data_IF_071835134613
#
_entry.id   IF_071835134613
#
_cell.length_a   1.000
_cell.length_b   1.000
_cell.length_c   1.000
_cell.angle_alpha   90.00
_cell.angle_beta   90.00
_cell.angle_gamma   90.00
#
_symmetry.space_group_name_H-M   'P 1'
#
loop_
_entity.id
_entity.type
_entity.pdbx_description
1 polymer ?
#
# COMPACT_ATOMS: atom_id res chain seq x y z
N UNK A 1 -2.44 29.11 25.17
CA UNK A 1 -1.44 27.94 24.49
C UNK A 1 -2.04 27.10 24.36
N UNK A 2 -1.47 26.30 23.46
CA UNK A 2 -1.85 24.86 22.89
C UNK A 2 -0.26 24.09 23.58
N UNK A 3 -0.59 22.99 24.05
CA UNK A 3 0.32 22.60 25.38
C UNK A 3 0.72 20.68 24.17
N UNK A 4 -0.34 20.69 23.52
CA UNK A 4 -0.33 19.32 23.22
C UNK A 4 -1.24 19.10 22.17
N UNK A 5 -0.72 18.33 20.46
CA UNK A 5 -1.93 18.47 19.57
C UNK A 5 -2.11 16.76 19.30
N UNK A 6 -3.05 16.69 19.58
CA UNK A 6 -3.90 14.70 18.68
C UNK A 6 -4.66 14.74 17.82
N UNK A 7 -4.16 14.28 16.82
CA UNK A 7 -4.68 14.33 15.58
C UNK A 7 -5.50 13.46 15.20
N UNK A 8 -6.57 13.66 15.10
CA UNK A 8 -7.83 12.81 14.59
C UNK A 8 -7.88 13.21 13.05
N UNK A 9 -7.58 13.43 12.26
CA UNK A 9 -7.60 13.46 10.79
C UNK A 9 -7.34 12.06 9.81
N UNK A 10 -8.28 11.78 9.41
CA UNK A 10 -7.53 10.73 8.85
C UNK A 10 -7.40 11.01 7.29
N UNK A 11 -6.62 10.35 6.63
CA UNK A 11 -6.30 9.47 5.44
C UNK A 11 -5.62 11.17 4.84
N UNK A 12 -5.08 11.20 3.31
CA UNK A 12 -4.56 12.70 3.20
C UNK A 12 -5.17 14.09 3.36
N UNK A 13 -3.56 14.38 3.99
CA UNK A 13 -3.78 15.66 4.85
C UNK A 13 -3.20 15.33 6.29
N UNK A 14 -4.00 14.50 6.76
CA UNK A 14 -3.88 14.31 8.41
C UNK A 14 -3.14 13.10 8.80
N UNK A 15 -2.87 11.87 7.55
CA UNK A 15 -1.79 10.62 7.95
C UNK A 15 -0.75 10.58 6.84
N UNK A 16 -0.39 11.89 5.59
CA UNK A 16 0.86 11.73 4.62
C UNK A 16 2.02 12.72 5.04
N UNK A 17 1.82 13.16 6.62
CA UNK A 17 2.71 14.14 7.05
C UNK A 17 2.25 15.49 6.61
N UNK A 18 1.25 15.92 6.26
CA UNK A 18 1.35 17.26 5.80
C UNK A 18 0.65 17.86 7.32
N UNK A 19 -0.06 17.16 8.05
CA UNK A 19 -0.70 18.33 9.44
C UNK A 19 0.98 18.15 10.26
N UNK A 20 1.65 17.05 10.10
CA UNK A 20 2.50 16.53 11.18
C UNK A 20 3.37 17.75 10.66
N UNK A 21 4.03 18.17 9.25
CA UNK A 21 5.48 19.13 8.95
C UNK A 21 4.66 21.14 9.62
N UNK A 22 3.29 21.05 9.51
CA UNK A 22 2.46 22.56 9.74
C UNK A 22 3.13 22.39 11.65
N UNK A 23 2.59 21.60 12.05
CA UNK A 23 2.76 21.19 13.43
C UNK A 23 4.43 21.35 13.75
N UNK A 24 4.74 20.86 13.69
CA UNK A 24 6.36 20.62 13.27
C UNK A 24 7.20 22.21 13.24
N UNK A 25 6.91 23.10 12.51
CA UNK A 25 6.64 24.37 11.88
C UNK A 25 6.45 25.24 13.10
N UNK A 26 5.31 25.32 13.80
CA UNK A 26 4.82 25.80 14.81
C UNK A 26 5.37 25.40 16.37
N UNK A 27 6.66 24.12 16.34
CA UNK A 27 7.11 24.17 17.37
C UNK A 27 6.10 23.58 18.72
N UNK A 28 5.47 22.64 18.11
CA UNK A 28 4.17 22.07 19.38
C UNK A 28 4.38 20.41 18.83
N UNK A 29 4.45 20.36 20.19
CA UNK A 29 4.61 18.80 20.48
C UNK A 29 3.22 18.23 20.08
N UNK A 30 3.22 17.17 19.28
CA UNK A 30 1.82 15.94 18.94
C UNK A 30 1.80 14.92 19.22
N UNK A 31 0.80 13.90 19.19
CA UNK A 31 0.98 12.37 18.93
C UNK A 31 1.10 12.36 18.08
N UNK A 32 1.89 11.51 17.69
CA UNK A 32 2.14 10.66 16.20
C UNK A 32 3.24 10.34 16.43
N UNK A 33 3.18 9.83 15.12
CA UNK A 33 4.86 10.06 13.98
C UNK A 33 5.48 11.00 13.46
N UNK A 34 6.61 11.69 13.39
CA UNK A 34 6.90 12.99 13.34
C UNK A 34 6.59 12.48 11.38
N UNK A 35 6.75 13.80 10.57
CA UNK A 35 6.41 13.90 8.87
C UNK A 35 6.72 13.07 8.20
N UNK A 36 7.86 12.84 8.27
CA UNK A 36 8.49 12.40 7.58
C UNK A 36 8.19 10.69 7.44
N UNK A 37 8.17 10.01 8.67
CA UNK A 37 7.58 8.55 9.15
C UNK A 37 6.68 9.09 8.68
N UNK A 38 5.50 9.31 8.55
CA UNK A 38 3.92 9.10 8.58
C UNK A 38 3.91 9.14 6.46
N UNK A 39 4.16 10.29 6.13
CA UNK A 39 4.56 10.49 4.19
C UNK A 39 4.94 9.21 4.09
N UNK A 40 6.41 8.48 4.78
CA UNK A 40 6.70 7.29 4.41
C UNK A 40 5.92 5.78 4.38
N UNK A 41 5.06 6.21 5.55
CA UNK A 41 4.57 4.74 5.83
C UNK A 41 3.05 4.86 5.07
N UNK A 42 2.34 6.15 5.02
CA UNK A 42 1.19 6.36 3.92
C UNK A 42 1.60 5.61 2.66
N UNK A 43 2.53 5.42 1.97
CA UNK A 43 2.86 4.85 0.44
C UNK A 43 3.21 3.49 1.06
N UNK A 44 2.32 2.57 0.89
CA UNK A 44 2.33 1.24 1.07
C UNK A 44 3.73 0.98 0.19
N UNK A 45 3.94 1.44 -1.14
CA UNK A 45 5.00 1.31 -2.28
C UNK A 45 6.22 1.22 -1.16
N UNK A 46 6.58 2.64 -0.84
CA UNK A 46 7.65 3.05 0.24
C UNK A 46 7.64 2.40 1.53
N UNK A 47 6.64 1.98 2.05
CA UNK A 47 6.96 1.17 2.90
C UNK A 47 7.45 -0.47 2.52
N UNK A 48 6.77 -0.87 1.49
CA UNK A 48 7.17 -2.15 1.32
C UNK A 48 8.86 -2.45 0.77
N UNK A 49 9.29 -0.71 0.12
CA UNK A 49 10.79 -0.90 -0.47
C UNK A 49 11.52 -1.15 1.09
N UNK A 50 11.41 -0.49 2.25
CA UNK A 50 11.69 -0.34 3.31
C UNK A 50 12.16 -1.81 3.94
N UNK A 51 10.89 -2.28 3.93
CA UNK A 51 10.94 -3.57 4.41
C UNK A 51 11.30 -4.77 3.76
N UNK A 52 11.95 -4.48 2.34
CA UNK A 52 12.71 -4.92 1.94
C UNK A 52 14.52 -5.17 2.18
N UNK A 53 14.45 -3.60 2.03
CA UNK A 53 15.73 -3.23 2.88
C UNK A 53 15.99 -3.49 4.14
N UNK A 54 15.19 -3.62 5.02
CA UNK A 54 15.13 -4.16 6.36
C UNK A 54 15.16 -5.84 6.61
N UNK A 55 14.98 -6.65 5.29
CA UNK A 55 14.52 -8.16 5.19
C UNK A 55 13.63 -8.23 6.17
N UNK A 56 12.36 -7.61 6.03
CA UNK A 56 11.26 -7.81 7.13
C UNK A 56 10.27 -8.55 5.88
N UNK A 57 10.01 -9.82 5.94
CA UNK A 57 8.66 -10.49 5.06
C UNK A 57 7.56 -9.23 4.94
N UNK A 58 7.03 -9.07 3.91
CA UNK A 58 5.90 -8.74 2.93
C UNK A 58 5.62 -9.62 2.11
N UNK A 59 3.72 -9.24 1.53
CA UNK A 59 3.54 -10.21 0.38
C UNK A 59 4.14 -9.63 -1.20
N UNK A 60 4.45 -10.50 -2.02
CA UNK A 60 5.02 -9.73 -3.10
C UNK A 60 3.78 -9.25 -3.65
N UNK A 61 4.81 -8.62 -4.40
CA UNK A 61 3.91 -7.35 -4.96
C UNK A 61 4.52 -6.64 -6.73
N UNK A 62 3.62 -6.23 -7.03
CA UNK A 62 3.92 -5.50 -8.38
C UNK A 62 3.72 -4.08 -8.97
N UNK A 63 3.50 -2.89 -9.07
CA UNK A 63 3.55 -1.70 -9.32
C UNK A 63 2.50 -1.58 -10.52
N UNK A 64 1.09 -0.37 -10.38
CA UNK A 64 0.62 -0.32 -11.48
C UNK A 64 1.68 0.06 -13.12
N UNK A 65 2.62 0.81 -12.62
CA UNK A 65 3.27 0.70 -13.50
C UNK A 65 4.53 -0.32 -14.66
N UNK A 66 4.79 -0.95 -13.51
CA UNK A 66 5.29 -2.61 -14.02
C UNK A 66 4.40 -3.05 -14.76
N UNK A 67 2.86 -3.62 -14.16
CA UNK A 67 2.37 -4.33 -14.65
C UNK A 67 1.76 -3.14 -16.18
N UNK A 68 1.67 -1.98 -16.47
CA UNK A 68 1.70 -1.28 -17.67
C UNK A 68 2.83 -1.57 -18.70
N UNK A 69 3.92 -1.94 -17.98
CA UNK A 69 5.11 -1.73 -19.04
C UNK A 69 4.96 -3.10 -19.37
N UNK A 70 4.61 -4.38 -18.33
CA UNK A 70 4.33 -5.82 -19.40
C UNK A 70 3.42 -5.76 -20.12
N UNK A 71 2.19 -5.40 -19.95
CA UNK A 71 1.23 -5.29 -20.54
C UNK A 71 1.20 -4.76 -22.27
N UNK A 72 1.90 -3.50 -22.41
CA UNK A 72 2.51 -2.97 -23.23
C UNK A 72 3.77 -3.11 -24.08
N UNK A 73 3.98 -4.61 -23.65
CA UNK A 73 5.15 -5.03 -24.49
C UNK A 73 4.84 -5.05 -26.20
N UNK A 74 4.94 -3.99 -26.70
CA UNK A 74 5.15 -4.31 -28.21
C UNK A 74 6.53 -5.13 -28.73
N UNK A 75 6.02 -5.93 -29.14
CA UNK A 75 6.98 -7.17 -29.49
C UNK A 75 8.55 -6.04 -30.86
N UNK A 76 7.91 -5.46 -31.30
CA UNK A 76 8.72 -4.13 -31.87
C UNK A 76 10.17 -3.22 -31.40
N UNK A 77 9.70 -2.97 -30.24
CA UNK A 77 10.55 -1.99 -28.76
C UNK A 77 12.13 -2.22 -29.03
N UNK A 78 12.56 -1.33 -29.30
CA UNK A 78 14.09 -1.95 -28.37
C UNK A 78 14.35 -2.62 -26.95
N UNK A 79 14.41 -3.23 -26.54
CA UNK A 79 14.20 -3.99 -25.45
C UNK A 79 15.52 -3.62 -24.68
N UNK A 80 15.06 -3.01 -23.44
CA UNK A 80 16.64 -2.51 -22.58
C UNK A 80 16.42 -3.78 -21.47
N UNK A 81 17.59 -3.86 -20.91
CA UNK A 81 17.82 -4.78 -19.88
C UNK A 81 16.64 -4.38 -19.02
N UNK A 82 16.16 -3.09 -18.26
CA UNK A 82 15.19 -2.89 -17.08
C UNK A 82 13.92 -3.48 -17.94
N UNK A 83 13.77 -3.48 -19.10
CA UNK A 83 12.37 -3.97 -19.04
C UNK A 83 12.13 -5.34 -19.27
N UNK A 84 13.13 -6.15 -19.50
CA UNK A 84 13.81 -7.85 -19.16
C UNK A 84 13.24 -7.97 -17.77
N UNK A 85 14.28 -7.35 -16.71
CA UNK A 85 13.91 -7.53 -15.49
C UNK A 85 12.24 -7.19 -15.09
N UNK A 86 11.89 -6.01 -15.13
CA UNK A 86 10.23 -5.59 -15.12
C UNK A 86 9.21 -7.06 -15.54
N UNK A 87 9.77 -7.51 -16.95
CA UNK A 87 8.59 -8.31 -17.52
C UNK A 87 8.90 -9.82 -16.79
N UNK A 88 9.89 -10.11 -16.29
CA UNK A 88 10.39 -11.49 -15.47
C UNK A 88 9.88 -11.22 -14.06
N UNK A 89 10.09 -10.14 -13.70
CA UNK A 89 9.35 -10.07 -11.90
C UNK A 89 7.79 -10.15 -12.34
N UNK A 90 7.19 -9.80 -13.21
CA UNK A 90 5.75 -9.70 -13.33
C UNK A 90 5.15 -10.95 -13.56
N UNK A 91 6.58 -11.78 -14.54
CA UNK A 91 5.91 -12.99 -15.07
C UNK A 91 5.90 -14.35 -13.49
N UNK A 92 7.26 -14.11 -13.24
CA UNK A 92 7.39 -14.81 -11.55
C UNK A 92 6.25 -14.17 -10.62
N UNK A 93 5.84 -13.35 -10.73
CA UNK A 93 4.58 -12.71 -9.99
C UNK A 93 3.46 -13.67 -10.23
N UNK A 94 2.87 -13.34 -11.33
CA UNK A 94 1.80 -13.94 -11.58
C UNK A 94 1.84 -15.52 -12.03
N UNK A 95 2.76 -16.23 -11.66
CA UNK A 95 2.99 -17.91 -11.91
C UNK A 95 3.48 -18.22 -10.40
N UNK A 96 3.53 -17.77 -9.65
CA UNK A 96 3.91 -18.11 -7.94
C UNK A 96 2.44 -17.76 -6.99
N UNK A 97 1.54 -17.33 -7.87
CA UNK A 97 0.21 -16.24 -7.06
C UNK A 97 -0.75 -16.31 -7.72
N UNK A 98 -2.30 -16.94 -7.77
CA UNK A 98 -3.32 -17.07 -8.01
C UNK A 98 -4.73 -15.75 -7.55
N UNK A 99 -4.40 -15.61 -6.71
CA UNK A 99 -5.78 -14.49 -6.09
C UNK A 99 -4.40 -13.67 -5.52
N UNK A 100 -5.19 -12.28 -6.02
CA UNK A 100 -4.45 -10.61 -5.88
C UNK A 100 -5.21 -9.72 -5.29
N UNK A 101 -4.57 -8.64 -4.44
CA UNK A 101 -5.28 -7.91 -3.70
C UNK A 101 -4.33 -6.41 -5.03
N UNK A 102 -5.44 -6.18 -5.28
CA UNK A 102 -5.13 -4.46 -6.00
C UNK A 102 -5.42 -3.32 -4.74
N UNK A 103 -4.76 -2.18 -4.90
CA UNK A 103 -5.08 -1.59 -3.90
C UNK A 103 -4.37 -0.21 -4.17
N UNK A 104 -4.86 1.20 -3.99
CA UNK A 104 -3.51 2.13 -3.95
C UNK A 104 -2.71 2.15 -3.14
N UNK A 105 -1.87 3.04 -3.58
CA UNK A 105 -0.49 3.29 -2.74
C UNK A 105 -0.45 4.06 -1.44
N UNK A 106 -1.33 5.50 -1.73
CA UNK A 106 -1.58 6.05 -0.83
C UNK A 106 -3.56 6.15 -0.67
N UNK A 107 -3.11 5.34 0.08
CA UNK A 107 -5.13 5.59 0.51
C UNK A 107 -5.10 4.36 1.72
N UNK A 108 -6.29 5.26 2.79
CA UNK A 108 -6.24 4.02 4.11
C UNK A 108 -7.36 3.31 3.77
N UNK A 109 -8.44 2.65 5.24
CA UNK A 109 -9.36 2.55 5.37
C UNK A 109 -9.79 1.42 4.37
N UNK A 110 -9.50 0.59 3.44
CA UNK A 110 -9.77 -0.16 2.55
C UNK A 110 -10.36 0.28 1.36
N UNK A 111 -10.53 2.18 0.92
CA UNK A 111 -10.86 2.51 0.00
C UNK A 111 -10.29 1.80 -1.26
N UNK A 112 -10.77 1.66 -2.34
CA UNK A 112 -10.22 1.12 -3.49
C UNK A 112 -9.41 0.55 -3.54
N UNK A 113 -9.81 -0.39 -2.62
CA UNK A 113 -9.36 -2.53 -2.66
C UNK A 113 -10.45 -2.89 -3.76
N UNK A 114 -9.70 -4.25 -3.70
CA UNK A 114 -10.00 -5.02 -4.77
C UNK A 114 -9.79 -6.56 -5.50
N UNK A 115 -10.19 -7.50 -4.88
CA UNK A 115 -9.89 -8.52 -4.40
C UNK A 115 -9.77 -9.75 -5.77
N UNK A 116 -9.19 -10.32 -6.15
CA UNK A 116 -9.39 -10.45 -7.65
C UNK A 116 -8.60 -12.46 -7.56
N UNK A 117 -9.69 -13.42 -8.18
CA UNK A 117 -9.50 -14.80 -8.08
C UNK A 117 -8.59 -15.36 -8.84
N UNK A 118 -8.44 -14.61 -9.98
CA UNK A 118 -7.02 -14.84 -10.78
C UNK A 118 -7.23 -13.48 -12.05
N UNK A 119 -6.08 -14.19 -12.46
CA UNK A 119 -5.02 -13.02 -13.28
C UNK A 119 -6.01 -12.47 -14.51
N UNK A 120 -7.22 -13.15 -14.88
CA UNK A 120 -7.64 -12.55 -15.90
C UNK A 120 -9.31 -12.13 -15.92
N UNK A 121 -9.55 -12.22 -14.44
CA UNK A 121 -10.24 -10.98 -13.59
C UNK A 121 -9.64 -9.49 -13.63
N UNK A 122 -8.63 -9.60 -13.15
CA UNK A 122 -7.45 -8.46 -13.09
C UNK A 122 -7.82 -7.89 -13.99
N UNK A 123 -6.95 -8.47 -15.30
CA UNK A 123 -6.71 -7.74 -16.68
C UNK A 123 -8.05 -7.73 -17.17
N UNK A 124 -9.05 -8.17 -17.22
CA UNK A 124 -10.19 -7.52 -17.44
C UNK A 124 -10.74 -6.36 -17.37
N UNK A 125 -10.52 -5.49 -15.83
CA UNK A 125 -11.04 -4.80 -15.22
C UNK A 125 -9.51 -3.76 -15.61
N UNK A 126 -8.40 -3.74 -16.58
CA UNK A 126 -7.20 -2.93 -16.42
C UNK A 126 -7.57 -1.44 -16.95
N UNK A 127 -8.87 -1.81 -18.00
CA UNK A 127 -9.52 -0.34 -18.44
C UNK A 127 -9.76 0.68 -17.53
N UNK A 128 -10.39 0.19 -16.22
CA UNK A 128 -10.88 1.42 -14.99
C UNK A 128 -9.54 1.01 -14.26
N UNK A 129 -8.53 0.45 -14.49
CA UNK A 129 -7.27 0.30 -13.43
C UNK A 129 -6.08 1.58 -14.00
N UNK A 130 -6.11 1.37 -15.36
CA UNK A 130 -5.13 2.05 -16.30
C UNK A 130 -6.01 4.03 -16.67
N UNK A 131 -7.23 3.59 -16.54
CA UNK A 131 -8.29 5.12 -17.71
C UNK A 131 -8.32 6.27 -16.13
N UNK A 132 -8.56 6.02 -15.20
CA UNK A 132 -8.81 6.94 -14.00
C UNK A 132 -7.30 7.17 -13.07
N UNK A 133 -6.39 7.22 -13.23
CA UNK A 133 -5.28 6.25 -12.70
C UNK A 133 -4.31 8.68 -12.78
N UNK A 134 -4.74 9.02 -11.65
CA UNK A 134 -3.45 10.11 -11.37
C UNK A 134 -2.60 9.44 -9.63
N UNK A 135 -3.04 8.14 -10.07
CA UNK A 135 -2.12 7.57 -8.53
C UNK A 135 -1.95 6.67 -8.68
N UNK A 136 -0.75 6.34 -8.08
CA UNK A 136 -0.40 4.92 -8.07
C UNK A 136 -0.60 3.73 -7.29
N UNK A 137 -0.75 2.55 -7.90
CA UNK A 137 -1.53 1.29 -7.55
C UNK A 137 -0.77 -0.03 -7.13
N UNK A 138 -0.90 -1.13 -6.41
CA UNK A 138 0.32 -2.09 -6.41
C UNK A 138 -1.01 -3.17 -6.49
N UNK A 139 -0.36 -4.52 -6.75
CA UNK A 139 -0.91 -5.38 -6.73
C UNK A 139 -0.26 -6.43 -6.16
N UNK A 140 -1.05 -6.50 -5.32
CA UNK A 140 -0.30 -7.99 -4.07
C UNK A 140 -0.61 -9.48 -4.34
N UNK A 141 0.19 -10.16 -4.01
CA UNK A 141 -0.19 -11.36 -3.33
C UNK A 141 -1.21 -11.90 -2.43
N UNK A 142 -2.33 -12.44 -2.34
CA UNK A 142 -3.43 -12.07 -1.26
C UNK A 142 -2.79 -13.37 -0.27
N UNK A 143 -2.90 -12.77 0.99
CA UNK A 143 -2.39 -14.04 1.69
C UNK A 143 -3.65 -13.90 2.81
N UNK A 144 -3.95 -15.42 2.75
CA UNK A 144 -4.83 -15.76 3.85
C UNK A 144 -4.68 -16.02 4.87
N UNK A 145 -5.94 -15.00 5.96
CA UNK A 145 -5.13 -16.11 7.55
C UNK A 145 -5.92 -14.74 8.37
N UNK A 146 -5.36 -14.89 9.71
CA UNK A 146 -6.22 -13.59 10.50
C UNK A 146 -5.61 -12.28 10.73
N UNK A 147 -6.41 -11.50 10.50
CA UNK A 147 -6.06 -10.15 10.83
C UNK A 147 -5.36 -9.47 12.29
N UNK A 148 -3.98 -8.68 12.53
CA UNK A 148 -3.92 -8.10 13.87
C UNK A 148 -3.46 -7.27 13.54
N UNK A 149 -3.82 -6.07 14.48
CA UNK A 149 -2.19 -5.13 14.62
C UNK A 149 -1.77 -4.92 16.09
N UNK A 150 -0.22 -4.32 15.89
CA UNK A 150 0.36 -3.43 16.95
C UNK A 150 0.30 -2.55 17.42
N UNK A 151 0.04 -2.21 18.58
CA UNK A 151 0.09 -0.92 18.72
C UNK A 151 1.37 -0.49 19.28
N UNK A 152 2.44 0.81 19.04
CA UNK A 152 3.39 1.34 19.31
C UNK A 152 2.83 2.29 20.45
N UNK A 153 3.50 2.73 21.87
CA UNK A 153 3.00 4.08 22.48
C UNK A 153 4.96 3.90 22.99
N UNK A 154 5.10 5.60 22.98
CA UNK A 154 6.37 5.88 23.17
C UNK A 154 7.87 4.19 23.55
N UNK A 155 7.58 4.26 22.09
CA UNK A 155 8.76 2.78 21.40
C UNK A 155 8.66 1.79 22.07
N UNK A 156 7.16 1.38 23.16
CA UNK A 156 7.18 -0.14 23.38
C UNK A 156 5.85 -0.16 22.44
N UNK A 157 6.11 -2.04 22.51
CA UNK A 157 4.87 -2.41 21.70
C UNK A 157 3.97 -2.74 22.81
N UNK A 158 2.49 -2.91 22.46
CA UNK A 158 1.40 -3.37 23.22
C UNK A 158 1.50 -4.66 22.71
N UNK A 159 0.19 -5.42 23.68
CA UNK A 159 0.04 -6.73 23.34
C UNK A 159 -0.63 -6.85 21.89
N UNK A 160 -0.67 -7.41 20.78
CA UNK A 160 -0.90 -7.78 19.93
C UNK A 160 -2.52 -8.44 19.66
N UNK A 161 -3.12 -7.34 18.99
CA UNK A 161 -5.08 -7.69 18.78
C UNK A 161 -5.50 -8.16 17.94
N UNK A 162 -6.17 -9.15 17.85
CA UNK A 162 -6.72 -10.03 16.72
C UNK A 162 -7.65 -9.12 16.67
N UNK A 163 -8.14 -8.93 15.18
CA UNK A 163 -9.45 -8.34 14.11
C UNK A 163 -10.12 -9.48 13.93
N UNK A 164 -11.07 -9.66 14.69
CA UNK A 164 -12.54 -10.14 14.13
C UNK A 164 -13.60 -9.74 13.59
N UNK A 165 -13.82 -9.86 12.60
CA UNK A 165 -14.93 -9.50 11.92
C UNK A 165 -15.91 -10.46 11.49
N UNK A 166 -17.22 -10.31 11.19
CA UNK A 166 -18.33 -11.25 10.58
C UNK A 166 -18.64 -11.28 9.57
N UNK A 167 -17.78 -10.54 8.46
CA UNK A 167 -17.43 -10.28 6.97
C UNK A 167 -16.68 -11.00 6.77
N UNK A 168 -16.42 -11.71 5.51
CA UNK A 168 -15.36 -12.38 4.62
C UNK A 168 -14.06 -11.75 4.62
N UNK A 169 -14.31 -10.19 4.81
CA UNK A 169 -13.03 -9.30 4.63
C UNK A 169 -13.23 -7.64 5.32
N UNK A 170 -12.08 -7.43 6.31
CA UNK A 170 -12.60 -6.11 6.67
C UNK A 170 -12.28 -5.17 6.15
N UNK A 171 -13.46 -4.60 5.46
CA UNK A 171 -13.27 -3.81 4.40
C UNK A 171 -14.36 -2.49 5.24
N UNK A 172 -14.43 -1.80 3.91
CA UNK A 172 -14.78 0.23 5.21
C UNK A 172 -16.08 -0.08 5.57
N UNK A 173 -17.00 -0.74 5.38
CA UNK A 173 -18.49 -1.55 5.64
C UNK A 173 -18.22 -1.71 7.36
N UNK A 174 -17.17 -2.78 7.33
CA UNK A 174 -16.82 -3.50 8.52
C UNK A 174 -16.23 -2.66 9.71
N UNK A 175 -15.78 -1.37 9.56
CA UNK A 175 -14.76 -0.78 9.90
C UNK A 175 -16.14 0.54 10.92
#
# INVERSE_FOLDING_TARGET
>A
SIDIIFNLIHGKGGEDGLVQSWIEDLKIDYVGSNSVSSSTSFSKINTKKIWAEHKLRTPDFITSTELLNYLCDDKDSNITESKTEINKKCEVFFENNHKFVFKPSCSGSSVGIKIYDDLNLLLNDKRDILSNNTSEYLIEAFIDGSEYTAPIINGKVLPIIKIETKREFYNYEAK
#
